data_IF_321220774206
#
_entry.id   IF_321220774206
#
_cell.length_a   1.000
_cell.length_b   1.000
_cell.length_c   1.000
_cell.angle_alpha   90.00
_cell.angle_beta   90.00
_cell.angle_gamma   90.00
#
_symmetry.space_group_name_H-M   'P 1'
#
loop_
_entity.id
_entity.type
_entity.pdbx_description
1 polymer ?
#
# COMPACT_ATOMS: atom_id res chain seq x y z
N UNK A 1 0.07 -5.86 4.09
CA UNK A 1 -0.55 -6.88 4.47
C UNK A 1 -1.37 -7.00 5.13
N UNK A 2 -0.96 -7.69 6.79
CA UNK A 2 -2.16 -7.98 7.82
C UNK A 2 -3.35 -7.08 7.55
N UNK A 3 -3.64 -5.86 7.85
CA UNK A 3 -4.69 -5.44 7.58
C UNK A 3 -5.46 -5.49 6.61
N UNK A 4 -4.86 -5.63 5.86
CA UNK A 4 -6.05 -5.54 4.13
C UNK A 4 -6.52 -6.61 4.09
N UNK A 5 -5.78 -8.26 4.22
CA UNK A 5 -6.49 -9.50 4.75
C UNK A 5 -7.26 -9.42 5.51
N UNK A 6 -7.30 -8.99 6.83
CA UNK A 6 -8.05 -8.90 7.98
C UNK A 6 -9.52 -8.08 7.25
N UNK A 7 -9.48 -6.75 6.65
CA UNK A 7 -10.31 -6.29 6.01
C UNK A 7 -11.02 -6.53 5.15
N UNK A 8 -10.43 -7.38 4.01
CA UNK A 8 -11.30 -8.40 3.36
C UNK A 8 -12.22 -9.42 3.39
N UNK A 9 -11.43 -10.33 4.47
CA UNK A 9 -11.80 -11.49 4.91
C UNK A 9 -13.11 -10.95 5.88
N UNK A 10 -12.96 -9.80 6.71
CA UNK A 10 -13.86 -9.28 7.78
C UNK A 10 -15.04 -8.90 6.60
N UNK A 11 -15.17 -7.70 5.35
CA UNK A 11 -15.96 -8.23 4.79
C UNK A 11 -16.87 -9.13 4.07
N UNK A 12 -16.48 -10.31 3.55
CA UNK A 12 -16.79 -11.74 3.42
C UNK A 12 -17.17 -11.87 4.71
N UNK A 13 -17.41 -11.81 5.64
CA UNK A 13 -17.76 -12.39 7.01
C UNK A 13 -16.87 -13.90 7.34
N UNK A 14 -15.74 -13.89 7.01
CA UNK A 14 -14.87 -14.88 8.01
C UNK A 14 -13.57 -14.01 8.31
N UNK A 15 -12.73 -15.13 8.88
CA UNK A 15 -11.47 -14.72 9.77
C UNK A 15 -10.36 -15.17 8.19
N UNK A 16 -8.98 -14.21 8.84
CA UNK A 16 -8.38 -14.77 7.77
C UNK A 16 -7.87 -16.23 8.22
N UNK A 17 -7.12 -16.84 6.66
CA UNK A 17 -7.10 -18.15 6.94
C UNK A 17 -8.14 -18.94 6.24
N UNK A 18 -9.29 -18.27 5.86
CA UNK A 18 -10.24 -19.28 5.42
C UNK A 18 -10.07 -18.76 3.71
N UNK A 19 -10.98 -18.10 2.63
CA UNK A 19 -10.97 -17.82 1.21
C UNK A 19 -9.75 -16.37 1.54
N UNK A 20 -9.78 -15.72 2.15
CA UNK A 20 -8.71 -14.61 2.47
C UNK A 20 -7.31 -14.59 2.87
N UNK A 21 -6.18 -15.10 2.94
CA UNK A 21 -5.18 -15.69 3.72
C UNK A 21 -4.13 -14.06 3.78
N UNK A 22 -3.19 -14.62 4.43
CA UNK A 22 -1.65 -13.28 4.52
C UNK A 22 -0.67 -14.50 4.14
N UNK A 23 0.61 -13.61 3.73
CA UNK A 23 2.14 -14.02 4.30
C UNK A 23 2.83 -12.41 4.36
N UNK A 24 3.11 -12.91 5.56
CA UNK A 24 4.47 -11.59 5.95
C UNK A 24 5.92 -12.28 6.37
N UNK A 25 6.59 -11.53 6.82
CA UNK A 25 7.80 -12.25 7.71
C UNK A 25 7.36 -13.12 8.89
N UNK A 26 7.48 -14.11 8.85
CA UNK A 26 7.53 -14.48 10.02
C UNK A 26 6.31 -15.05 10.45
N UNK A 27 4.94 -14.88 9.48
CA UNK A 27 3.93 -15.43 9.45
C UNK A 27 3.21 -15.80 8.80
N UNK A 28 2.54 -16.89 8.51
CA UNK A 28 1.88 -17.54 7.60
C UNK A 28 -0.01 -17.78 7.83
N UNK A 29 -0.66 -17.12 7.58
CA UNK A 29 -1.87 -17.53 7.84
C UNK A 29 -2.57 -17.86 6.11
N UNK A 30 -2.72 -19.36 5.99
CA UNK A 30 -3.42 -19.28 4.41
C UNK A 30 -4.02 -20.88 4.84
N UNK A 31 -4.74 -20.97 4.32
CA UNK A 31 -5.34 -22.67 4.24
C UNK A 31 -5.47 -22.79 3.01
N UNK A 32 -6.24 -24.37 2.76
CA UNK A 32 -6.53 -25.31 1.71
C UNK A 32 -7.53 -24.80 0.64
N UNK A 33 -8.52 -23.56 1.46
CA UNK A 33 -9.07 -23.13 0.55
C UNK A 33 -9.31 -21.65 0.27
N UNK A 34 -7.88 -20.98 0.96
CA UNK A 34 -7.31 -19.94 0.47
C UNK A 34 -7.39 -19.48 -1.26
N UNK A 35 -7.83 -18.50 -1.81
CA UNK A 35 -7.85 -18.13 -3.13
C UNK A 35 -7.56 -16.80 -3.17
N UNK A 36 -7.58 -15.95 -2.25
CA UNK A 36 -6.65 -14.66 -2.00
C UNK A 36 -5.33 -14.28 -1.21
N UNK A 37 -4.48 -14.47 -1.42
CA UNK A 37 -3.56 -14.43 -0.31
C UNK A 37 -2.54 -12.64 -0.39
N UNK A 38 -3.02 -12.41 0.58
CA UNK A 38 -2.37 -10.84 0.52
C UNK A 38 -0.43 -10.72 1.44
N UNK A 39 0.26 -10.45 0.09
CA UNK A 39 1.66 -10.51 0.57
C UNK A 39 2.12 -9.37 0.91
N UNK A 40 3.25 -9.24 1.47
CA UNK A 40 4.45 -8.31 1.05
C UNK A 40 5.13 -8.14 0.38
N UNK A 41 5.79 -7.31 -0.20
CA UNK A 41 6.66 -7.28 -2.12
C UNK A 41 7.40 -8.40 -1.75
N UNK A 42 8.58 -8.13 -0.26
CA UNK A 42 9.86 -8.82 -0.15
C UNK A 42 9.12 -10.47 -0.31
N UNK A 43 8.21 -10.63 -0.17
CA UNK A 43 8.04 -11.81 0.03
C UNK A 43 7.51 -13.34 -0.94
N UNK A 44 6.56 -11.88 -1.69
CA UNK A 44 6.70 -12.14 -3.50
C UNK A 44 7.96 -12.37 -4.02
N UNK A 45 8.85 -11.30 -4.22
CA UNK A 45 10.17 -11.36 -4.29
C UNK A 45 10.73 -12.59 -4.06
N UNK A 46 10.81 -13.27 -2.74
CA UNK A 46 11.24 -14.66 -2.17
C UNK A 46 10.89 -15.72 -3.12
N UNK A 47 9.31 -15.52 -3.72
CA UNK A 47 8.85 -16.48 -4.11
C UNK A 47 9.16 -16.83 -5.55
N UNK A 48 8.98 -15.42 -6.31
CA UNK A 48 10.07 -15.59 -7.90
C UNK A 48 11.01 -16.05 -7.88
N UNK A 49 11.85 -15.51 -7.13
CA UNK A 49 13.53 -16.41 -7.24
C UNK A 49 13.81 -17.47 -7.06
N UNK A 50 12.70 -17.90 -6.04
CA UNK A 50 12.69 -19.62 -6.11
C UNK A 50 12.08 -20.17 -7.19
N UNK A 51 11.00 -20.26 -7.28
CA UNK A 51 10.13 -20.55 -8.64
C UNK A 51 9.35 -19.29 -8.86
N UNK A 52 9.80 -19.50 -10.10
CA UNK A 52 9.11 -18.42 -11.51
C UNK A 52 7.89 -18.74 -12.00
N UNK A 53 7.38 -20.02 -12.02
CA UNK A 53 6.45 -20.27 -12.67
C UNK A 53 4.83 -20.37 -11.57
N UNK A 54 5.42 -19.67 -10.13
CA UNK A 54 4.43 -19.33 -9.45
C UNK A 54 2.60 -20.36 -9.66
N UNK A 55 3.29 -21.83 -9.66
CA UNK A 55 2.27 -22.77 -9.86
C UNK A 55 0.88 -22.40 -9.03
N UNK A 56 -0.21 -22.17 -9.52
CA UNK A 56 -1.50 -22.25 -9.10
C UNK A 56 -1.63 -20.85 -8.78
N UNK A 57 -1.01 -20.08 -9.32
CA UNK A 57 -1.29 -18.79 -9.33
C UNK A 57 -1.92 -18.06 -10.56
N UNK A 58 -3.16 -17.73 -10.70
CA UNK A 58 -3.87 -17.31 -12.48
C UNK A 58 -3.49 -15.70 -11.94
N UNK A 59 -3.56 -14.72 -11.09
CA UNK A 59 -3.32 -13.34 -10.85
C UNK A 59 -2.07 -12.98 -9.94
N UNK A 60 -1.74 -11.67 -10.14
CA UNK A 60 -0.64 -11.07 -9.37
C UNK A 60 -1.21 -9.97 -9.39
N UNK A 61 -1.66 -9.51 -8.05
CA UNK A 61 -2.14 -7.41 -7.86
C UNK A 61 -0.98 -7.17 -7.12
N UNK A 62 0.03 -5.75 -7.77
CA UNK A 62 0.75 -5.09 -7.18
C UNK A 62 0.01 -4.05 -7.07
N UNK A 63 -0.27 -3.80 -5.78
CA UNK A 63 -0.81 -2.48 -5.10
C UNK A 63 0.53 -1.23 -4.76
N UNK A 64 -0.57 -0.28 -4.61
CA UNK A 64 0.23 0.79 -4.63
C UNK A 64 1.74 1.66 -4.94
N UNK A 65 1.84 0.76 -6.24
CA UNK A 65 2.62 0.92 -7.39
C UNK A 65 2.90 2.42 -7.66
N UNK A 66 2.18 3.61 -6.84
CA UNK A 66 2.84 4.98 -7.05
C UNK A 66 3.73 4.86 -6.21
N UNK A 67 3.82 4.58 -4.82
CA UNK A 67 5.17 4.94 -4.04
C UNK A 67 6.45 4.35 -4.36
N UNK A 68 6.77 3.73 -5.36
CA UNK A 68 7.82 3.30 -6.39
C UNK A 68 8.78 2.73 -5.51
N UNK A 69 8.25 2.04 -4.35
CA UNK A 69 9.18 1.17 -3.39
C UNK A 69 10.24 0.11 -4.59
N UNK A 70 11.75 0.24 -4.13
CA UNK A 70 12.75 -0.51 -5.33
C UNK A 70 12.03 -2.10 -5.21
N UNK A 71 11.79 -2.61 -4.23
CA UNK A 71 11.26 -4.02 -4.13
C UNK A 71 10.18 -4.29 -5.21
N UNK A 72 8.95 -2.90 -4.84
CA UNK A 72 8.17 -3.25 -6.15
C UNK A 72 7.85 -2.97 -7.77
N UNK A 73 8.98 -2.35 -7.89
CA UNK A 73 9.22 -2.07 -9.22
C UNK A 73 10.14 -3.23 -9.72
N UNK A 74 11.02 -4.06 -8.74
CA UNK A 74 12.02 -5.13 -9.52
C UNK A 74 10.54 -6.37 -9.17
N UNK A 75 10.01 -6.27 -8.46
CA UNK A 75 8.81 -7.25 -8.69
C UNK A 75 7.94 -7.16 -9.82
N UNK A 76 7.70 -6.23 -9.66
CA UNK A 76 6.98 -5.76 -11.89
C UNK A 76 7.54 -6.00 -12.75
N UNK A 77 9.03 -5.84 -12.86
CA UNK A 77 10.07 -6.38 -13.58
C UNK A 77 9.89 -7.98 -14.09
N UNK A 78 10.42 -8.60 -12.63
CA UNK A 78 10.14 -10.12 -12.50
C UNK A 78 9.01 -10.92 -13.40
N UNK A 79 7.93 -10.17 -12.64
CA UNK A 79 6.81 -10.38 -13.16
C UNK A 79 6.20 -10.51 -14.77
N UNK A 80 6.88 -9.64 -15.03
CA UNK A 80 6.93 -9.12 -16.37
C UNK A 80 7.74 -10.10 -17.37
N UNK A 81 8.56 -10.30 -16.89
CA UNK A 81 9.29 -11.03 -17.58
C UNK A 81 8.94 -12.84 -17.86
N UNK A 82 8.63 -13.28 -16.66
CA UNK A 82 7.98 -14.46 -16.44
C UNK A 82 6.90 -14.50 -17.11
N UNK A 83 6.05 -13.68 -17.55
CA UNK A 83 4.66 -13.27 -18.26
C UNK A 83 5.04 -13.54 -19.76
N UNK A 84 5.97 -12.94 -20.23
CA UNK A 84 6.53 -12.79 -21.38
C UNK A 84 7.32 -13.89 -21.74
N UNK A 85 7.99 -14.55 -20.75
CA UNK A 85 8.83 -16.24 -21.50
C UNK A 85 8.29 -17.36 -20.90
N UNK A 86 7.39 -17.32 -19.94
CA UNK A 86 6.98 -18.40 -19.28
C UNK A 86 5.72 -18.60 -18.92
N UNK A 87 5.12 -17.70 -18.61
CA UNK A 87 3.51 -17.89 -18.03
C UNK A 87 2.62 -16.79 -18.49
N UNK A 88 2.75 -16.77 -20.18
CA UNK A 88 1.77 -16.01 -20.91
C UNK A 88 0.71 -15.39 -20.45
N UNK A 89 -0.41 -16.81 -19.99
CA UNK A 89 -1.65 -16.58 -19.19
C UNK A 89 -1.82 -15.59 -17.87
N UNK A 90 -0.11 -15.82 -17.10
CA UNK A 90 -0.80 -14.65 -15.68
C UNK A 90 -1.05 -13.22 -16.09
N UNK A 91 -2.59 -13.59 -15.14
CA UNK A 91 -2.75 -12.15 -14.91
C UNK A 91 -2.01 -10.86 -14.29
N UNK A 92 -2.02 -9.78 -14.87
CA UNK A 92 -1.14 -8.53 -13.68
C UNK A 92 -1.88 -7.22 -13.54
N UNK A 93 -1.95 -7.21 -12.33
CA UNK A 93 -2.79 -6.01 -12.24
C UNK A 93 -1.81 -4.46 -11.53
N UNK A 94 -1.75 -3.60 -11.67
CA UNK A 94 -0.51 -2.79 -11.23
C UNK A 94 -1.89 -1.89 -10.67
N UNK A 95 -2.31 -1.45 -8.97
CA UNK A 95 -3.44 -0.44 -8.77
C UNK A 95 -2.41 0.81 -8.03
N UNK A 96 -3.07 1.54 -8.75
CA UNK A 96 -2.30 2.80 -8.19
C UNK A 96 -3.40 3.63 -7.34
N UNK A 97 -3.12 5.09 -6.50
CA UNK A 97 -3.94 6.00 -6.09
C UNK A 97 -3.74 7.31 -6.72
N UNK A 98 -2.65 7.80 -7.82
CA UNK A 98 -2.18 8.60 -7.86
C UNK A 98 -2.71 8.25 -9.59
N UNK A 99 -2.52 9.69 -10.45
CA UNK A 99 -2.68 9.80 -11.30
C UNK A 99 -2.25 9.32 -12.54
N UNK A 100 -0.91 8.33 -12.53
CA UNK A 100 0.24 7.99 -12.99
C UNK A 100 -0.29 6.83 -13.28
N UNK A 101 -1.43 6.48 -13.86
CA UNK A 101 -1.63 4.83 -14.56
C UNK A 101 -1.18 5.04 -15.58
N UNK A 102 -1.17 6.07 -16.64
CA UNK A 102 -0.48 6.20 -18.09
C UNK A 102 0.56 5.64 -17.95
N UNK A 103 1.63 5.99 -16.97
CA UNK A 103 3.31 5.54 -16.85
C UNK A 103 3.19 4.00 -16.73
N UNK A 104 2.44 3.55 -16.10
CA UNK A 104 2.56 2.03 -15.85
C UNK A 104 1.51 1.39 -17.06
N UNK A 105 0.43 1.84 -17.55
CA UNK A 105 0.17 1.43 -19.19
C UNK A 105 1.49 1.18 -19.82
N UNK A 106 2.42 1.84 -20.26
CA UNK A 106 3.18 1.94 -21.57
C UNK A 106 4.27 1.08 -20.83
N UNK A 107 4.43 0.85 -19.48
CA UNK A 107 5.24 0.02 -19.24
C UNK A 107 5.40 -1.62 -19.03
N UNK A 108 3.88 -1.55 -19.05
CA UNK A 108 3.07 -2.55 -18.92
C UNK A 108 2.68 -3.33 -20.35
N UNK A 109 3.08 -2.83 -21.72
CA UNK A 109 3.00 -3.10 -22.97
C UNK A 109 1.66 -2.36 -23.63
N UNK A 110 1.09 -1.33 -23.21
CA UNK A 110 0.16 -0.32 -23.52
C UNK A 110 -0.92 -1.02 -22.60
N UNK A 111 -1.45 -1.56 -21.52
CA UNK A 111 -2.09 -2.43 -20.84
C UNK A 111 -3.58 -1.28 -20.51
N UNK A 112 -4.79 -1.68 -20.33
CA UNK A 112 -6.17 -1.22 -20.41
C UNK A 112 -5.96 -0.40 -19.29
N UNK A 113 -6.47 1.19 -18.99
CA UNK A 113 -6.49 1.63 -17.66
C UNK A 113 -7.71 1.72 -17.38
N UNK A 114 -8.30 1.27 -16.12
CA UNK A 114 -9.34 1.36 -15.72
C UNK A 114 -9.63 2.27 -14.48
N UNK A 115 -10.24 3.25 -14.44
CA UNK A 115 -10.24 4.30 -13.57
C UNK A 115 -11.21 4.56 -12.73
N UNK A 116 -11.25 4.24 -11.39
CA UNK A 116 -12.18 4.84 -10.21
C UNK A 116 -12.19 6.05 -9.83
N UNK A 117 -13.90 6.33 -10.11
CA UNK A 117 -14.08 7.82 -9.49
C UNK A 117 -14.11 8.25 -8.03
N UNK A 118 -13.37 8.79 -6.97
CA UNK A 118 -13.64 9.13 -5.98
C UNK A 118 -14.42 10.35 -5.75
N UNK A 119 -15.02 10.19 -4.63
CA UNK A 119 -15.78 11.83 -4.08
C UNK A 119 -14.61 12.47 -3.53
N UNK A 120 -13.97 13.32 -3.75
CA UNK A 120 -13.33 14.64 -3.05
C UNK A 120 -14.29 15.77 -2.33
N UNK A 121 -14.09 15.92 -1.44
CA UNK A 121 -15.08 17.28 -0.88
C UNK A 121 -13.75 18.17 -0.19
N UNK A 122 -14.43 19.63 -0.57
CA UNK A 122 -13.18 20.51 -0.30
C UNK A 122 -12.64 20.49 1.01
N UNK A 123 -11.50 20.64 1.00
CA UNK A 123 -10.50 20.85 2.26
C UNK A 123 -10.43 22.45 2.68
N UNK A 124 -10.31 22.82 3.66
CA UNK A 124 -10.13 24.27 4.02
C UNK A 124 -8.30 24.25 4.74
N UNK A 125 -7.57 24.72 4.27
CA UNK A 125 -5.89 24.76 4.46
C UNK A 125 -6.02 26.23 5.59
N UNK A 126 -5.24 25.57 6.81
CA UNK A 126 -5.04 26.06 8.04
C UNK A 126 -3.83 26.48 8.17
N UNK A 127 -2.88 27.36 7.79
CA UNK A 127 -1.32 27.61 8.47
C UNK A 127 -1.40 27.73 10.06
N UNK A 128 -0.63 27.45 10.57
CA UNK A 128 -0.34 27.46 12.35
C UNK A 128 1.30 27.59 12.54
N UNK A 129 2.34 28.08 12.18
CA UNK A 129 3.38 28.16 12.46
C UNK A 129 3.36 28.30 14.13
N UNK A 130 4.66 28.01 14.36
CA UNK A 130 5.34 27.56 15.77
C UNK A 130 5.79 29.08 16.15
N UNK A 131 5.31 29.37 17.37
CA UNK A 131 5.22 30.67 17.50
C UNK A 131 6.82 31.23 17.97
N UNK A 132 8.25 30.18 18.01
CA UNK A 132 9.46 30.45 18.03
C UNK A 132 10.38 29.46 17.43
N UNK A 133 11.22 29.87 16.08
CA UNK A 133 11.75 28.45 15.79
C UNK A 133 12.39 27.35 16.30
N UNK A 134 11.70 26.11 15.21
CA UNK A 134 11.90 25.11 16.24
C UNK A 134 12.66 23.88 15.24
N UNK A 135 13.97 23.18 16.03
CA UNK A 135 14.78 22.52 14.98
C UNK A 135 13.84 21.04 14.17
N UNK A 136 14.18 21.14 12.72
CA UNK A 136 13.39 19.86 12.42
C UNK A 136 14.26 18.70 12.97
N UNK A 137 13.08 17.42 12.42
CA UNK A 137 13.43 16.38 13.10
C UNK A 137 14.88 15.93 12.62
N UNK A 138 15.54 15.60 12.83
CA UNK A 138 17.13 14.87 12.29
C UNK A 138 16.75 13.67 13.26
N UNK A 139 17.14 12.72 12.13
CA UNK A 139 17.22 11.77 12.23
C UNK A 139 15.89 10.90 13.59
N UNK A 140 16.80 10.07 14.59
CA UNK A 140 15.78 9.65 16.12
C UNK A 140 15.40 10.77 16.83
N UNK A 141 15.52 11.91 16.99
CA UNK A 141 15.33 12.61 17.83
C UNK A 141 14.67 14.16 17.70
N UNK A 142 13.59 14.02 18.47
CA UNK A 142 12.66 15.32 17.60
C UNK A 142 12.95 16.29 18.71
N UNK A 143 12.74 17.61 18.62
CA UNK A 143 12.74 18.61 19.36
C UNK A 143 11.30 18.91 20.22
N UNK A 144 11.24 18.69 21.72
CA UNK A 144 10.12 18.62 22.54
C UNK A 144 9.07 20.27 21.91
N UNK A 145 10.02 20.87 21.76
CA UNK A 145 9.12 22.11 21.16
C UNK A 145 8.27 21.72 20.17
N UNK A 146 8.98 21.32 19.22
CA UNK A 146 7.99 20.56 17.55
C UNK A 146 7.06 19.86 18.75
N UNK A 147 6.82 18.74 19.46
CA UNK A 147 5.75 17.95 20.02
C UNK A 147 4.99 18.83 20.68
N UNK A 148 5.00 19.85 21.60
CA UNK A 148 4.41 20.40 22.02
C UNK A 148 3.60 21.64 21.37
N UNK A 149 4.56 21.56 19.93
CA UNK A 149 3.41 22.58 18.93
C UNK A 149 2.46 21.86 18.50
N UNK A 150 2.97 20.64 18.12
CA UNK A 150 1.77 20.00 16.83
C UNK A 150 0.73 19.68 17.99
N UNK A 151 0.89 18.96 19.54
CA UNK A 151 -0.28 18.77 20.55
C UNK A 151 -0.78 19.69 20.92
N UNK A 152 -0.47 21.07 20.47
CA UNK A 152 -1.58 22.88 20.87
C UNK A 152 -2.38 22.98 19.72
N UNK A 153 -1.62 22.62 18.15
CA UNK A 153 -2.67 22.62 16.69
C UNK A 153 -3.99 21.34 17.22
N UNK A 154 -3.26 20.32 17.34
CA UNK A 154 -4.24 18.90 17.45
C UNK A 154 -5.27 19.12 18.38
N UNK A 155 -5.35 19.95 19.75
CA UNK A 155 -6.24 20.84 20.50
C UNK A 155 -6.86 21.35 20.33
N UNK A 156 -6.47 22.43 19.51
CA UNK A 156 -7.15 23.72 19.00
C UNK A 156 -8.45 22.94 17.86
N UNK A 157 -7.35 22.16 16.58
CA UNK A 157 -8.43 21.67 15.71
C UNK A 157 -9.91 20.52 16.40
N UNK A 158 -9.48 19.90 17.48
CA UNK A 158 -10.26 19.03 18.44
C UNK A 158 -11.09 19.74 18.72
N UNK A 159 -11.29 21.31 19.83
CA UNK A 159 -11.82 22.21 20.17
C UNK A 159 -12.70 22.86 19.28
N UNK A 160 -11.89 23.27 17.83
CA UNK A 160 -12.71 24.18 16.96
C UNK A 160 -13.64 23.40 15.92
N UNK A 161 -13.44 22.46 15.36
CA UNK A 161 -14.23 21.39 14.50
C UNK A 161 -14.36 20.19 14.78
N UNK A 162 -15.89 19.61 14.40
CA UNK A 162 -16.31 18.24 14.59
C UNK A 162 -15.42 16.69 13.61
N UNK A 163 -15.28 16.38 14.10
CA UNK A 163 -14.94 14.55 13.88
C UNK A 163 -13.50 14.33 14.34
N UNK A 164 -12.82 13.77 13.90
CA UNK A 164 -11.79 12.59 14.48
C UNK A 164 -10.06 13.26 14.03
N UNK A 165 -9.28 13.50 14.05
CA UNK A 165 -7.99 13.90 13.41
C UNK A 165 -6.98 12.97 13.57
N UNK A 166 -6.56 13.19 11.94
CA UNK A 166 -5.26 12.06 11.08
C UNK A 166 -3.77 13.34 11.64
N UNK A 167 -3.01 12.74 12.23
CA UNK A 167 -1.65 13.56 12.88
C UNK A 167 -0.65 12.44 12.00
N UNK A 168 0.52 13.62 10.81
CA UNK A 168 1.35 13.20 10.26
C UNK A 168 2.57 13.49 11.26
N UNK A 169 3.04 12.77 11.75
CA UNK A 169 4.17 12.77 12.69
C UNK A 169 5.88 12.03 11.99
N UNK A 170 7.06 12.64 12.45
CA UNK A 170 7.93 12.01 11.82
C UNK A 170 8.30 10.92 12.26
#
# INVERSE_FOLDING_TARGET
>A
ARAAARRMAWLLGEKPGGSVGHTVRGERVVGRDTRVEVVTTGVLLQRLQRDQELSGVDAVVLDECHERHLDADTAAAFLWDVRETLRPELRLVAASATTDAQGWARLLGGAPVVEAEGVSHPVEVVWAPPARPVRPPHGLRVDPALLAHVAAVVRRALAERTGDVLCFLP
#
